data_IF_206595286317
#
_entry.id   IF_206595286317
#
_cell.length_a   1.000
_cell.length_b   1.000
_cell.length_c   1.000
_cell.angle_alpha   90.00
_cell.angle_beta   90.00
_cell.angle_gamma   90.00
#
_symmetry.space_group_name_H-M   'P 1'
#
loop_
_entity.id
_entity.type
_entity.pdbx_description
1 polymer ?
#
# COMPACT_ATOMS: atom_id res chain seq x y z
N UNK A 1 36.86 61.50 29.47
CA UNK A 1 36.59 61.61 28.08
C UNK A 1 36.34 59.79 28.23
N UNK A 2 35.36 59.64 28.78
CA UNK A 2 35.57 58.10 28.48
C UNK A 2 34.92 57.43 27.66
N UNK A 3 35.01 56.39 26.58
CA UNK A 3 34.50 55.70 25.72
C UNK A 3 33.88 54.49 26.12
N UNK A 4 32.45 54.18 26.66
CA UNK A 4 31.81 53.20 26.89
C UNK A 4 32.03 52.65 25.94
N UNK A 5 32.87 50.95 25.44
CA UNK A 5 32.53 49.76 24.61
C UNK A 5 31.23 48.93 24.80
N UNK A 6 30.36 48.95 24.18
CA UNK A 6 29.73 48.29 24.30
C UNK A 6 29.61 46.65 23.69
N UNK A 7 30.13 45.90 24.14
CA UNK A 7 29.83 44.23 23.82
C UNK A 7 28.73 43.79 23.30
N UNK A 8 28.18 43.91 22.03
CA UNK A 8 27.02 43.09 21.69
C UNK A 8 27.23 41.67 22.09
N UNK A 9 26.74 41.06 22.70
CA UNK A 9 26.76 39.72 22.53
C UNK A 9 25.57 39.01 21.47
N UNK A 10 25.91 38.44 20.40
CA UNK A 10 25.30 37.73 19.42
C UNK A 10 25.21 36.33 20.48
N UNK A 11 23.64 36.04 20.81
CA UNK A 11 22.99 35.24 21.20
C UNK A 11 23.10 34.56 19.68
N UNK A 12 23.84 33.51 19.14
CA UNK A 12 23.45 32.49 17.99
C UNK A 12 22.18 31.26 18.39
N UNK A 13 21.39 31.19 18.36
CA UNK A 13 20.50 29.98 18.21
C UNK A 13 20.79 28.70 17.56
N UNK A 14 21.43 27.95 17.75
CA UNK A 14 21.38 27.14 16.56
C UNK A 14 20.43 26.30 17.09
N UNK A 15 19.25 26.44 15.71
CA UNK A 15 18.08 25.56 15.61
C UNK A 15 18.31 24.12 15.18
N UNK A 16 18.74 23.17 16.25
CA UNK A 16 18.42 21.61 15.27
C UNK A 16 17.31 21.34 15.27
N UNK A 17 17.48 21.85 13.64
CA UNK A 17 16.38 20.72 12.84
C UNK A 17 16.42 18.96 13.39
N UNK A 18 15.87 18.78 14.19
CA UNK A 18 15.75 16.89 14.15
C UNK A 18 14.66 16.76 12.87
N UNK A 19 15.45 15.84 12.03
CA UNK A 19 14.65 15.09 10.82
C UNK A 19 14.03 14.42 11.60
N UNK A 20 12.63 14.13 11.85
CA UNK A 20 12.08 13.17 12.27
C UNK A 20 11.75 11.82 11.19
N UNK A 21 12.67 11.11 11.53
CA UNK A 21 12.77 9.92 11.04
C UNK A 21 11.30 9.36 10.76
N UNK A 22 10.74 9.51 9.97
CA UNK A 22 9.41 8.98 9.29
C UNK A 22 9.08 7.62 9.11
N UNK A 23 8.92 6.71 10.30
CA UNK A 23 8.78 5.19 9.78
C UNK A 23 8.06 4.70 8.60
N UNK A 24 7.70 3.36 8.23
CA UNK A 24 7.27 2.97 7.15
C UNK A 24 5.59 2.71 7.79
N UNK A 25 4.61 3.27 6.89
CA UNK A 25 3.62 3.43 6.84
C UNK A 25 3.17 2.41 7.12
N UNK A 26 2.10 2.05 8.59
CA UNK A 26 1.49 0.49 9.02
C UNK A 26 0.18 0.59 8.18
N UNK A 27 0.04 -0.75 7.95
CA UNK A 27 -1.56 -1.20 7.62
C UNK A 27 -2.01 -2.32 8.45
N UNK A 28 -3.37 -2.08 8.67
CA UNK A 28 -4.11 -3.33 9.03
C UNK A 28 -4.26 -4.47 8.15
N UNK A 29 -4.32 -5.45 9.18
CA UNK A 29 -4.15 -7.08 8.47
C UNK A 29 -5.36 -7.20 8.08
N UNK A 30 -5.19 -6.77 6.70
CA UNK A 30 -6.79 -7.04 5.77
C UNK A 30 -6.37 -8.70 5.66
N UNK A 31 -8.00 -9.08 4.71
CA UNK A 31 -7.94 -10.44 4.40
C UNK A 31 -9.27 -10.19 3.11
N UNK A 32 -8.57 -10.64 1.81
CA UNK A 32 -9.38 -10.40 0.41
C UNK A 32 -9.52 -12.45 -0.19
N UNK A 33 -11.03 -12.46 -0.60
CA UNK A 33 -11.11 -13.85 -1.54
C UNK A 33 -10.12 -12.91 -2.55
N UNK A 34 -9.87 -14.10 -3.42
CA UNK A 34 -9.61 -14.11 -5.07
C UNK A 34 -10.36 -14.49 -6.00
N UNK A 35 -10.25 -13.93 -7.08
CA UNK A 35 -11.10 -14.18 -8.26
C UNK A 35 -11.24 -16.00 -8.71
N UNK A 36 -10.29 -16.68 -7.56
CA UNK A 36 -10.51 -18.52 -7.53
C UNK A 36 -11.59 -18.71 -6.56
N UNK A 37 -11.41 -18.26 -5.59
CA UNK A 37 -12.03 -18.64 -4.08
C UNK A 37 -11.61 -18.75 -3.12
N UNK A 38 -9.76 -18.69 -3.21
CA UNK A 38 -9.20 -18.43 -2.33
C UNK A 38 -8.93 -17.01 -1.20
N UNK A 39 -8.55 -17.72 -0.11
CA UNK A 39 -8.37 -16.50 0.81
C UNK A 39 -6.96 -16.29 1.03
N UNK A 40 -6.93 -15.25 0.72
CA UNK A 40 -5.69 -13.75 1.28
C UNK A 40 -5.76 -13.42 2.17
N UNK A 41 -4.68 -13.08 2.91
CA UNK A 41 -4.62 -12.58 4.15
C UNK A 41 -3.36 -12.25 5.02
N UNK A 42 -2.98 -10.54 4.58
CA UNK A 42 -1.64 -9.97 5.16
C UNK A 42 -0.54 -10.92 5.90
N UNK A 43 -1.14 -11.16 7.10
CA UNK A 43 -0.70 -11.95 8.16
C UNK A 43 0.13 -13.16 8.19
N UNK A 44 -0.43 -13.95 6.36
CA UNK A 44 -0.38 -15.24 5.96
C UNK A 44 0.55 -15.20 5.25
N UNK A 45 0.71 -13.99 5.07
CA UNK A 45 2.66 -14.01 3.96
C UNK A 45 3.41 -13.89 4.74
N UNK A 46 3.59 -13.60 6.20
CA UNK A 46 4.73 -13.51 7.01
C UNK A 46 6.25 -14.29 6.50
N UNK A 47 5.82 -15.75 6.09
CA UNK A 47 6.94 -16.60 5.49
C UNK A 47 7.70 -15.67 4.71
N UNK A 48 7.11 -14.61 3.55
CA UNK A 48 7.39 -13.96 2.91
C UNK A 48 8.32 -13.15 3.30
N UNK A 49 9.20 -12.80 2.44
CA UNK A 49 10.37 -11.10 2.21
C UNK A 49 9.08 -10.29 2.06
N UNK A 50 8.50 -10.16 0.95
CA UNK A 50 8.25 -9.21 1.00
C UNK A 50 6.06 -9.51 -0.01
N UNK A 51 5.58 -8.46 -0.04
CA UNK A 51 4.11 -8.56 -0.91
C UNK A 51 3.79 -7.65 -1.81
N UNK A 52 3.97 -8.21 -3.12
CA UNK A 52 4.07 -7.19 -4.36
C UNK A 52 2.54 -7.27 -4.70
N UNK A 53 1.65 -5.99 -4.11
CA UNK A 53 0.18 -5.95 -4.86
C UNK A 53 0.02 -4.55 -6.40
N UNK A 54 -0.49 -5.30 -7.28
CA UNK A 54 -0.91 -3.61 -8.04
C UNK A 54 -2.26 -3.77 -8.62
N UNK A 55 -2.65 -2.48 -8.13
CA UNK A 55 -3.81 -2.36 -8.50
C UNK A 55 -4.65 -2.62 -10.02
N UNK A 56 -5.81 -3.00 -10.29
CA UNK A 56 -5.89 -3.43 -11.28
C UNK A 56 -7.69 -3.21 -11.22
N UNK A 57 -7.74 -2.29 -12.75
CA UNK A 57 -8.87 -1.88 -13.43
C UNK A 57 -9.24 -2.23 -14.37
N UNK A 58 -10.58 -2.88 -14.90
CA UNK A 58 -10.55 -3.78 -15.81
C UNK A 58 -10.94 -2.33 -16.88
N UNK A 59 -11.54 -1.43 -16.67
CA UNK A 59 -11.49 -0.05 -17.62
C UNK A 59 -10.34 0.48 -18.40
N UNK A 60 -9.11 0.33 -17.28
CA UNK A 60 -7.99 0.93 -17.87
C UNK A 60 -6.91 0.48 -18.74
N UNK A 61 -7.21 0.47 -20.01
CA UNK A 61 -6.20 0.28 -21.27
C UNK A 61 -4.92 0.10 -20.76
N UNK A 62 -4.53 0.84 -20.09
CA UNK A 62 -3.00 1.23 -20.05
C UNK A 62 -2.59 0.26 -18.77
N UNK A 63 -3.28 -0.35 -18.33
CA UNK A 63 -2.66 -1.61 -17.25
C UNK A 63 -2.00 -2.77 -18.03
N UNK A 64 -2.34 -2.94 -19.15
CA UNK A 64 -1.91 -3.74 -20.01
C UNK A 64 -0.03 -4.55 -19.67
N UNK A 65 0.68 -3.10 -20.02
CA UNK A 65 1.87 -2.90 -19.82
C UNK A 65 2.32 -3.30 -18.13
N UNK A 66 1.87 -2.34 -17.34
CA UNK A 66 1.77 -2.42 -16.06
C UNK A 66 2.14 -4.13 -15.54
N UNK A 67 0.90 -4.95 -15.99
CA UNK A 67 0.49 -6.32 -15.80
C UNK A 67 1.80 -7.40 -15.94
N UNK A 68 2.11 -7.07 -17.36
CA UNK A 68 2.97 -7.70 -18.73
C UNK A 68 4.40 -7.60 -17.55
N UNK A 69 4.91 -6.54 -16.94
CA UNK A 69 5.74 -5.76 -16.30
C UNK A 69 5.82 -6.73 -14.61
N UNK A 70 4.61 -6.61 -14.18
CA UNK A 70 4.78 -7.41 -12.86
C UNK A 70 4.97 -8.68 -12.99
N UNK A 71 4.34 -9.29 -14.70
CA UNK A 71 4.69 -10.87 -14.49
C UNK A 71 6.12 -11.32 -14.66
N UNK A 72 6.83 -10.27 -15.45
CA UNK A 72 8.06 -10.50 -15.36
C UNK A 72 8.74 -10.33 -14.36
N UNK A 73 8.19 -9.34 -13.18
CA UNK A 73 8.79 -9.63 -11.79
C UNK A 73 8.77 -10.63 -11.17
N UNK A 74 7.60 -11.14 -11.32
CA UNK A 74 7.05 -12.55 -10.44
C UNK A 74 8.09 -13.39 -11.19
N UNK A 75 8.31 -13.67 -12.14
CA UNK A 75 9.21 -14.48 -12.62
C UNK A 75 10.56 -14.34 -12.32
N UNK A 76 11.24 -12.88 -12.23
CA UNK A 76 12.30 -13.19 -11.53
C UNK A 76 12.84 -13.40 -10.33
N UNK A 77 11.72 -12.81 -9.44
CA UNK A 77 11.85 -12.89 -7.68
C UNK A 77 10.90 -13.87 -7.08
N UNK A 78 10.63 -14.84 -7.82
CA UNK A 78 9.56 -16.09 -7.05
C UNK A 78 10.15 -16.76 -6.21
N UNK A 79 11.61 -17.61 -6.78
CA UNK A 79 12.45 -17.74 -5.60
C UNK A 79 12.73 -17.25 -4.63
N UNK A 80 12.88 -16.14 -4.19
CA UNK A 80 13.43 -15.36 -3.39
C UNK A 80 12.35 -14.52 -2.40
N UNK A 81 11.64 -15.79 -1.86
CA UNK A 81 10.37 -15.21 -1.50
C UNK A 81 9.48 -14.13 -1.45
N UNK A 82 9.12 -13.50 -2.37
CA UNK A 82 8.47 -12.62 -3.01
C UNK A 82 6.76 -13.21 -3.36
N UNK A 83 6.22 -12.69 -2.93
CA UNK A 83 4.87 -12.80 -3.41
C UNK A 83 3.99 -11.76 -4.01
N UNK A 84 3.39 -12.17 -4.78
CA UNK A 84 2.93 -10.66 -6.05
C UNK A 84 1.13 -11.29 -6.28
N UNK A 85 0.62 -10.42 -6.50
CA UNK A 85 -0.78 -10.14 -6.55
C UNK A 85 -1.63 -8.74 -7.32
N UNK A 86 -2.80 -9.37 -7.86
CA UNK A 86 -3.32 -8.45 -8.15
C UNK A 86 -4.62 -7.87 -7.12
N UNK A 87 -4.83 -6.29 -7.45
CA UNK A 87 -6.16 -5.95 -6.21
C UNK A 87 -6.89 -5.21 -7.05
N UNK A 88 -7.83 -5.98 -7.13
CA UNK A 88 -9.37 -5.09 -8.16
C UNK A 88 -9.75 -4.00 -7.30
N UNK A 89 -8.96 -2.84 -7.64
CA UNK A 89 -9.53 -1.42 -7.16
C UNK A 89 -10.56 -0.55 -7.79
N UNK A 90 -11.23 -1.02 -9.10
CA UNK A 90 -11.90 -0.62 -9.71
C UNK A 90 -13.33 -0.31 -8.92
N UNK A 91 -14.58 0.10 -9.94
CA UNK A 91 -15.82 0.36 -8.83
C UNK A 91 -16.59 -0.89 -9.52
N UNK A 92 -15.70 -1.56 -10.75
CA UNK A 92 -16.28 -2.92 -11.35
C UNK A 92 -16.43 -4.05 -10.43
N UNK A 93 -17.34 -4.60 -9.79
CA UNK A 93 -18.12 -5.40 -8.88
C UNK A 93 -18.30 -6.53 -9.27
N UNK A 94 -18.65 -6.58 -10.87
CA UNK A 94 -18.95 -7.98 -11.81
C UNK A 94 -18.11 -8.66 -11.96
N UNK A 95 -17.96 -9.97 -10.49
CA UNK A 95 -17.01 -11.29 -10.84
C UNK A 95 -16.43 -11.69 -11.99
N UNK A 96 -17.66 -12.14 -13.21
CA UNK A 96 -17.11 -12.56 -14.55
C UNK A 96 -16.28 -11.80 -15.52
N UNK A 97 -16.73 -10.00 -15.22
CA UNK A 97 -16.35 -9.10 -16.00
C UNK A 97 -14.88 -8.83 -15.55
N UNK A 98 -14.06 -9.25 -14.58
CA UNK A 98 -12.67 -8.91 -13.53
C UNK A 98 -12.16 -10.22 -14.37
N UNK A 99 -13.24 -11.39 -14.19
CA UNK A 99 -12.30 -12.55 -14.99
C UNK A 99 -11.55 -12.75 -16.16
N UNK A 100 -12.72 -12.19 -16.77
CA UNK A 100 -12.62 -12.39 -18.19
C UNK A 100 -11.52 -11.16 -18.43
N UNK A 101 -11.59 -9.97 -17.95
CA UNK A 101 -10.01 -8.61 -17.98
C UNK A 101 -8.89 -9.47 -17.50
N UNK A 102 -8.95 -10.57 -16.64
CA UNK A 102 -7.55 -10.97 -15.80
C UNK A 102 -7.22 -11.67 -17.04
N UNK A 103 -7.95 -12.65 -17.48
CA UNK A 103 -8.00 -13.64 -18.68
C UNK A 103 -7.17 -13.13 -19.70
N UNK A 104 -8.11 -11.81 -20.48
CA UNK A 104 -7.58 -11.15 -21.75
C UNK A 104 -5.89 -10.78 -21.50
N UNK A 105 -5.95 -10.24 -20.35
CA UNK A 105 -3.95 -9.80 -19.72
C UNK A 105 -3.25 -10.88 -19.38
N UNK A 106 -3.43 -11.97 -19.92
CA UNK A 106 -2.68 -13.63 -19.36
C UNK A 106 -2.11 -13.61 -18.47
N UNK A 107 -2.46 -13.17 -17.02
CA UNK A 107 -2.12 -12.98 -16.14
C UNK A 107 -2.27 -13.93 -15.21
N UNK A 108 -1.75 -14.90 -14.43
CA UNK A 108 -1.77 -15.83 -13.53
C UNK A 108 -1.88 -15.41 -12.49
N UNK A 109 -1.22 -14.40 -12.05
CA UNK A 109 -1.27 -13.84 -10.31
C UNK A 109 -2.31 -14.00 -10.44
N UNK A 110 -2.79 -14.40 -8.00
CA UNK A 110 -4.03 -13.93 -7.79
C UNK A 110 -4.63 -12.59 -8.45
N UNK A 111 -6.10 -12.54 -8.61
CA UNK A 111 -6.74 -11.18 -8.23
C UNK A 111 -7.55 -11.29 -7.07
N UNK A 112 -7.34 -10.35 -5.94
CA UNK A 112 -8.21 -10.18 -4.81
C UNK A 112 -9.17 -9.42 -5.29
N UNK A 113 -10.16 -9.29 -4.88
CA UNK A 113 -11.67 -8.84 -5.24
C UNK A 113 -11.36 -7.82 -3.58
N UNK A 114 -11.62 -6.68 -3.82
CA UNK A 114 -11.87 -5.90 -2.82
C UNK A 114 -13.10 -4.83 -3.26
N UNK A 115 -14.10 -5.56 -3.52
CA UNK A 115 -15.60 -4.67 -3.99
C UNK A 115 -16.00 -3.50 -2.87
N UNK A 116 -15.33 -3.42 -1.88
CA UNK A 116 -15.64 -2.15 -1.25
C UNK A 116 -15.03 -0.98 -0.88
N UNK A 117 -13.27 -1.22 -1.89
CA UNK A 117 -12.43 -0.68 -1.94
C UNK A 117 -11.96 -0.24 -0.74
N UNK A 118 -11.99 -1.06 0.50
CA UNK A 118 -11.50 -0.38 1.68
C UNK A 118 -10.05 -0.55 1.72
N UNK A 119 -9.28 -1.62 1.06
CA UNK A 119 -8.17 -2.12 1.22
C UNK A 119 -7.45 -0.92 0.23
N UNK A 120 -7.93 -1.12 -0.82
CA UNK A 120 -7.17 0.08 -2.00
C UNK A 120 -7.21 1.18 -1.08
N UNK A 121 -7.99 1.84 -0.44
CA UNK A 121 -8.32 3.37 -0.11
C UNK A 121 -7.27 3.26 1.54
N UNK A 122 -7.38 1.76 2.25
CA UNK A 122 -6.19 1.66 2.90
C UNK A 122 -4.18 1.85 2.74
N UNK A 123 -4.60 1.67 1.68
CA UNK A 123 -2.91 0.94 0.60
C UNK A 123 -2.77 2.88 0.26
N UNK A 124 -3.60 3.58 0.30
CA UNK A 124 -3.64 5.09 -0.57
C UNK A 124 -2.85 4.72 -2.00
N UNK A 125 -3.97 3.76 -2.42
CA UNK A 125 -3.63 3.88 -4.31
C UNK A 125 -4.40 4.64 -4.66
N UNK A 126 -3.93 4.81 -6.00
CA UNK A 126 -4.56 5.96 -6.45
C UNK A 126 -4.81 6.11 -7.92
N UNK A 127 -3.78 5.21 -8.88
CA UNK A 127 -3.66 5.19 -10.05
C UNK A 127 -3.87 3.01 -10.56
N UNK A 128 -4.90 2.77 -11.32
CA UNK A 128 -4.57 1.76 -12.21
C UNK A 128 -3.25 1.27 -12.10
N UNK A 129 -2.71 0.26 -11.97
CA UNK A 129 -1.19 -0.40 -12.66
C UNK A 129 -0.33 0.19 -11.62
N UNK A 130 -0.77 1.22 -10.42
CA UNK A 130 0.39 1.33 -9.49
C UNK A 130 0.72 0.30 -8.59
N UNK A 131 1.61 0.07 -7.59
CA UNK A 131 1.76 -1.10 -7.29
C UNK A 131 2.09 -0.58 -5.22
N UNK A 132 2.25 -1.26 -4.69
CA UNK A 132 2.22 -1.46 -3.57
C UNK A 132 3.14 -2.46 -2.77
N UNK A 133 4.52 -2.45 -2.34
CA UNK A 133 5.38 -3.37 -1.97
C UNK A 133 5.05 -3.28 -0.36
N UNK A 134 4.81 -4.54 0.22
CA UNK A 134 4.74 -5.07 1.69
C UNK A 134 5.19 -5.63 2.45
N UNK A 135 5.63 -4.98 3.27
CA UNK A 135 6.62 -6.27 4.57
C UNK A 135 4.85 -6.72 5.28
N UNK A 136 5.37 -8.17 5.35
CA UNK A 136 3.82 -8.78 5.53
C UNK A 136 4.15 -9.21 7.64
N UNK A 137 5.42 -9.51 8.00
CA UNK A 137 5.58 -9.67 9.14
C UNK A 137 5.18 -8.37 9.79
N UNK A 138 6.18 -7.26 9.07
CA UNK A 138 5.66 -5.57 10.30
C UNK A 138 4.46 -5.04 10.21
N UNK A 139 3.28 -4.95 8.70
CA UNK A 139 2.04 -4.96 8.06
C UNK A 139 2.43 -3.19 7.70
N UNK A 140 3.59 -3.32 7.15
CA UNK A 140 4.47 -2.20 6.78
C UNK A 140 4.23 -1.77 5.05
N UNK A 141 4.20 -1.00 4.82
CA UNK A 141 4.31 -0.39 3.37
C UNK A 141 6.07 0.32 3.24
N UNK A 142 6.21 -0.02 2.13
CA UNK A 142 8.12 -0.14 1.82
C UNK A 142 7.68 0.35 0.89
N UNK A 143 7.24 0.22 -0.28
CA UNK A 143 7.19 0.79 -1.48
C UNK A 143 6.00 1.51 -2.10
N UNK A 144 5.71 2.69 -2.43
CA UNK A 144 4.04 2.59 -3.45
C UNK A 144 4.74 3.97 -4.66
N UNK A 145 4.37 2.88 -5.96
CA UNK A 145 4.25 3.77 -7.19
C UNK A 145 4.43 3.13 -8.27
N UNK A 146 5.32 3.62 -9.61
CA UNK A 146 5.24 2.64 -10.78
C UNK A 146 6.01 0.93 -10.34
N UNK A 147 5.34 0.35 -10.93
CA UNK A 147 6.26 -1.40 -11.04
C UNK A 147 8.00 -1.34 -11.22
N UNK A 148 8.16 -0.19 -12.39
CA UNK A 148 9.67 -0.05 -13.09
C UNK A 148 10.39 -0.16 -12.05
N UNK A 149 10.37 1.34 -10.83
CA UNK A 149 10.82 1.70 -9.73
C UNK A 149 11.42 0.28 -8.69
N UNK A 150 10.22 -0.28 -8.83
CA UNK A 150 10.17 -1.48 -7.64
C UNK A 150 11.34 -2.00 -7.13
N UNK A 151 11.91 -2.48 -7.75
CA UNK A 151 12.95 -3.90 -8.18
C UNK A 151 14.42 -2.81 -6.61
N UNK A 152 14.58 -2.09 -7.02
CA UNK A 152 15.56 -1.06 -5.99
C UNK A 152 14.78 -1.34 -4.33
N UNK A 153 13.56 -1.00 -4.05
CA UNK A 153 12.91 -1.87 -2.67
C UNK A 153 13.41 -2.93 -2.43
N UNK A 154 12.77 -3.93 -3.43
CA UNK A 154 12.68 -5.39 -3.13
C UNK A 154 13.94 -5.63 -2.93
N UNK A 155 15.09 -5.22 -3.29
CA UNK A 155 16.85 -5.73 -3.65
C UNK A 155 16.82 -5.21 -2.03
N UNK A 156 16.68 -3.85 -1.48
CA UNK A 156 16.98 -3.32 -0.07
C UNK A 156 16.08 -4.07 0.90
N UNK A 157 14.79 -4.43 0.67
CA UNK A 157 14.14 -5.24 1.69
C UNK A 157 15.33 -6.75 2.06
N UNK A 158 15.61 -7.72 0.92
CA UNK A 158 16.20 -8.83 1.23
C UNK A 158 17.07 -8.27 1.58
N UNK A 159 17.92 -7.17 1.25
CA UNK A 159 19.24 -6.81 2.10
C UNK A 159 18.84 -6.30 3.72
N UNK A 160 17.61 -6.31 4.00
CA UNK A 160 17.49 -5.65 5.68
C UNK A 160 17.54 -4.21 5.24
N UNK A 161 17.97 -3.38 4.79
CA UNK A 161 17.69 -2.43 5.10
C UNK A 161 16.82 -0.92 4.47
N UNK A 162 15.68 -1.47 4.68
CA UNK A 162 14.67 -0.54 4.33
C UNK A 162 14.16 -0.20 5.82
N UNK A 163 14.67 1.49 5.46
CA UNK A 163 14.05 1.98 7.06
C UNK A 163 12.87 2.42 6.65
N UNK A 164 12.16 3.07 5.70
CA UNK A 164 11.31 3.68 5.60
C UNK A 164 10.28 3.69 4.38
N UNK A 165 9.19 3.87 4.03
CA UNK A 165 8.25 3.47 2.75
C UNK A 165 8.86 4.91 1.85
N UNK A 166 9.05 4.58 0.71
CA UNK A 166 9.35 5.42 -0.73
C UNK A 166 8.42 5.83 -1.47
N UNK A 167 7.64 6.13 -1.39
CA UNK A 167 6.69 7.05 -2.52
C UNK A 167 7.51 7.70 -3.93
N UNK A 168 6.94 6.63 -4.94
CA UNK A 168 6.85 7.52 -6.47
C UNK A 168 5.72 7.99 -7.17
N UNK A 169 4.96 8.73 -7.62
CA UNK A 169 4.27 9.17 -8.08
C UNK A 169 4.03 7.82 -9.69
N UNK A 170 2.83 7.32 -9.38
CA UNK A 170 2.78 6.45 -10.58
C UNK A 170 1.72 6.91 -11.98
N UNK A 171 2.33 6.12 -13.13
CA UNK A 171 1.09 7.15 -13.79
C UNK A 171 -0.12 5.59 -14.20
N UNK A 172 -0.60 6.47 -14.65
CA UNK A 172 -2.28 5.13 -14.94
C UNK A 172 -3.61 6.35 -15.34
N UNK A 173 -4.72 4.68 -15.14
CA UNK A 173 -5.86 6.15 -15.47
C UNK A 173 -6.10 6.39 -13.18
N UNK A 174 -6.71 7.24 -13.49
CA UNK A 174 -6.99 7.23 -11.50
C UNK A 174 -8.15 6.35 -11.59
N UNK A 175 -8.41 6.07 -10.28
CA UNK A 175 -9.02 5.32 -9.44
C UNK A 175 -10.12 6.41 -8.39
N UNK A 176 -11.51 5.86 -8.94
CA UNK A 176 -12.65 6.13 -8.65
C UNK A 176 -12.92 5.60 -7.11
N UNK A 177 -13.15 6.01 -5.52
CA UNK A 177 -13.57 5.74 -4.52
C UNK A 177 -15.05 6.85 -4.10
N UNK A 178 -15.96 6.31 -4.93
CA UNK A 178 -17.19 6.67 -4.58
C UNK A 178 -17.72 6.79 -3.42
N UNK A 179 -17.64 5.83 -2.30
CA UNK A 179 -17.90 5.68 -1.24
C UNK A 179 -17.04 5.66 -0.09
N UNK A 180 -16.00 6.51 -0.68
CA UNK A 180 -14.13 6.81 0.54
C UNK A 180 -15.16 7.47 1.06
N UNK A 181 -16.28 8.63 1.52
CA UNK A 181 -16.88 9.43 2.48
C UNK A 181 -18.04 9.03 3.19
N UNK A 182 -18.40 8.25 2.91
CA UNK A 182 -19.43 6.89 3.65
C UNK A 182 -18.46 6.20 4.25
N UNK A 183 -17.57 5.61 3.98
CA UNK A 183 -15.98 5.07 4.73
C UNK A 183 -15.96 5.66 5.56
N UNK A 184 -15.53 6.87 5.84
CA UNK A 184 -14.93 7.78 6.45
C UNK A 184 -15.97 8.59 8.12
N UNK A 185 -17.69 8.36 7.23
CA UNK A 185 -18.30 8.88 8.05
C UNK A 185 -18.51 7.88 9.24
N UNK A 186 -18.71 6.25 8.96
CA UNK A 186 -19.17 5.48 9.16
C UNK A 186 -18.42 4.52 10.20
N UNK A 187 -17.00 5.41 10.50
CA UNK A 187 -16.10 4.52 11.86
C UNK A 187 -17.08 4.94 12.70
N UNK A 188 -17.09 3.94 13.25
CA UNK A 188 -17.82 4.20 14.54
C UNK A 188 -17.20 4.76 15.92
N UNK A 189 -17.57 5.54 16.86
CA UNK A 189 -16.94 6.70 18.18
C UNK A 189 -16.59 5.14 18.82
N UNK A 190 -15.36 4.85 19.31
CA UNK A 190 -14.92 3.83 20.16
C UNK A 190 -15.53 4.39 21.42
N UNK A 191 -15.77 5.40 22.08
CA UNK A 191 -16.20 5.79 23.82
C UNK A 191 -17.53 5.56 23.87
N UNK A 192 -18.69 5.96 22.98
CA UNK A 192 -20.11 5.45 22.73
C UNK A 192 -20.50 4.77 22.12
N UNK A 193 -19.61 3.94 21.60
CA UNK A 193 -20.68 2.68 20.40
C UNK A 193 -19.60 1.50 20.63
N UNK A 194 -18.72 1.38 20.29
CA UNK A 194 -18.05 0.37 20.47
C UNK A 194 -17.67 -0.38 22.08
N UNK A 195 -16.93 0.60 23.16
CA UNK A 195 -16.82 0.38 24.51
C UNK A 195 -17.97 -0.33 25.18
N UNK A 196 -19.23 0.30 24.95
CA UNK A 196 -20.38 -0.26 25.56
C UNK A 196 -20.47 -1.74 25.05
N UNK A 197 -20.41 -2.51 23.92
CA UNK A 197 -21.12 -3.57 23.62
C UNK A 197 -19.35 -4.26 23.84
N UNK A 198 -18.05 -4.00 24.12
CA UNK A 198 -17.03 -4.99 24.56
C UNK A 198 -17.45 -4.94 26.08
N UNK A 199 -18.03 -4.23 27.13
CA UNK A 199 -18.02 -4.23 28.47
C UNK A 199 -19.37 -5.19 28.38
N UNK A 200 -20.40 -5.22 27.67
CA UNK A 200 -21.68 -6.18 27.63
C UNK A 200 -21.02 -7.66 27.57
N UNK A 201 -20.66 -7.83 26.01
CA UNK A 201 -20.18 -8.84 25.82
C UNK A 201 -19.08 -9.95 26.09
N UNK A 202 -18.14 -8.84 26.38
CA UNK A 202 -16.54 -9.38 26.17
C UNK A 202 -15.62 -9.74 27.42
N UNK A 203 -16.70 -8.72 28.70
CA UNK A 203 -16.19 -8.56 29.96
C UNK A 203 -16.21 -9.49 31.37
#
# INVERSE_FOLDING_TARGET
MNKLIRFGIALITLVLSASAMALPDRVGDFGLMDSSGEFHQLSRYRDKEALVLMSFDSSCSAINSSVARLEAMASEWNDQGIAFALINSSVESNIEAIRSAKSALGSDLPLLLDDGQIVSETLSLSKAGEIVVLDPERLTILYRGPVASAAATLSSELAGTVERTRIIDAVGCDLEFPVRETHASAVPDYATEVAPIIAEQCA
#
